data_IF_776330661937
#
_entry.id   IF_776330661937
#
_cell.length_a   1.000
_cell.length_b   1.000
_cell.length_c   1.000
_cell.angle_alpha   90.00
_cell.angle_beta   90.00
_cell.angle_gamma   90.00
#
_symmetry.space_group_name_H-M   'P 1'
#
loop_
_entity.id
_entity.type
_entity.pdbx_description
1 polymer ?
#
# COMPACT_ATOMS: atom_id res chain seq x y z
N UNK A 1 -9.53 -15.59 -18.60
CA UNK A 1 -7.91 -15.59 -18.12
C UNK A 1 -8.12 -14.92 -16.71
N UNK A 2 -7.94 -16.49 -15.91
CA UNK A 2 -8.19 -16.53 -14.82
C UNK A 2 -7.08 -15.00 -14.31
N UNK A 3 -7.31 -14.59 -13.41
CA UNK A 3 -5.97 -13.34 -12.75
C UNK A 3 -5.97 -14.21 -10.90
N UNK A 4 -4.72 -14.23 -11.24
CA UNK A 4 -3.77 -15.70 -10.28
C UNK A 4 -4.38 -14.59 -8.89
N UNK A 5 -4.80 -15.11 -7.92
CA UNK A 5 -4.46 -14.78 -6.66
C UNK A 5 -3.15 -14.38 -5.58
N UNK A 6 -1.92 -15.61 -6.28
CA UNK A 6 -0.97 -15.99 -6.06
C UNK A 6 0.16 -14.41 -5.42
N UNK A 7 -0.23 -12.90 -6.39
CA UNK A 7 0.24 -12.13 -6.04
C UNK A 7 0.24 -11.27 -4.43
N UNK A 8 -0.96 -11.43 -4.29
CA UNK A 8 -0.94 -10.81 -3.22
C UNK A 8 -1.26 -11.31 -1.72
N UNK A 9 -0.92 -12.80 -1.95
CA UNK A 9 0.20 -13.49 -0.65
C UNK A 9 1.61 -13.09 -1.00
N UNK A 10 2.21 -13.31 -1.67
CA UNK A 10 3.89 -13.00 -2.28
C UNK A 10 4.04 -11.82 -1.68
N UNK A 11 3.15 -10.61 -1.43
CA UNK A 11 3.41 -9.10 -1.08
C UNK A 11 2.76 -9.03 0.41
N UNK A 12 2.13 -9.97 1.07
CA UNK A 12 2.13 -10.26 2.33
C UNK A 12 3.47 -10.89 2.98
N UNK A 13 3.59 -11.87 2.72
CA UNK A 13 5.06 -12.51 3.18
C UNK A 13 5.84 -11.78 2.80
N UNK A 14 6.19 -11.08 1.86
CA UNK A 14 7.15 -9.87 1.84
C UNK A 14 7.39 -8.42 3.09
N UNK A 15 6.20 -7.93 2.99
CA UNK A 15 5.55 -6.97 3.82
C UNK A 15 6.17 -7.35 5.51
N UNK A 16 6.22 -9.09 5.61
CA UNK A 16 6.23 -9.53 6.61
C UNK A 16 7.27 -9.77 7.01
N UNK A 17 8.26 -10.31 5.77
CA UNK A 17 9.50 -10.38 6.12
C UNK A 17 10.22 -8.71 6.18
N UNK A 18 10.07 -8.00 6.05
CA UNK A 18 10.53 -6.47 5.84
C UNK A 18 10.06 -6.33 7.39
N UNK A 19 9.23 -6.67 7.80
CA UNK A 19 9.03 -6.22 8.95
C UNK A 19 9.69 -7.55 9.81
N UNK A 20 9.64 -8.49 9.88
CA UNK A 20 10.87 -9.31 10.99
C UNK A 20 12.33 -8.86 10.99
N UNK A 21 12.64 -8.45 10.15
CA UNK A 21 14.19 -7.61 9.66
C UNK A 21 13.91 -6.67 10.81
N UNK A 22 13.36 -5.68 10.72
CA UNK A 22 12.80 -4.39 11.58
C UNK A 22 13.04 -4.52 13.02
N UNK A 23 12.32 -5.74 13.31
CA UNK A 23 11.75 -6.44 14.98
C UNK A 23 13.12 -7.08 14.99
N UNK A 24 14.00 -7.41 14.03
CA UNK A 24 15.24 -8.43 14.57
C UNK A 24 16.44 -7.65 15.03
N UNK A 25 16.32 -5.97 14.84
CA UNK A 25 17.36 -4.83 15.15
C UNK A 25 17.16 -4.69 16.68
N UNK A 26 15.88 -4.97 17.28
CA UNK A 26 15.24 -4.79 18.72
C UNK A 26 15.78 -5.46 19.43
N UNK A 27 15.90 -6.90 19.52
CA UNK A 27 16.64 -7.62 20.25
C UNK A 27 15.24 -8.36 20.61
N UNK A 28 14.11 -8.09 20.55
CA UNK A 28 12.47 -8.69 20.46
C UNK A 28 12.57 -10.16 19.73
N UNK A 29 12.92 -10.30 18.90
CA UNK A 29 12.50 -12.07 18.14
C UNK A 29 13.80 -12.49 18.24
N UNK A 30 14.30 -13.68 18.46
CA UNK A 30 15.03 -14.54 19.19
C UNK A 30 15.23 -15.50 17.97
N UNK A 31 14.10 -15.64 16.80
CA UNK A 31 14.50 -16.17 15.68
C UNK A 31 13.98 -15.84 14.31
N UNK A 32 14.93 -15.91 13.60
CA UNK A 32 14.70 -15.66 12.18
C UNK A 32 13.99 -16.66 11.26
N UNK A 33 12.03 -15.99 11.12
CA UNK A 33 11.29 -17.42 10.73
C UNK A 33 11.97 -17.09 9.33
N UNK A 34 11.85 -17.45 8.34
CA UNK A 34 12.17 -17.55 7.29
C UNK A 34 10.26 -17.38 6.46
N UNK A 35 10.37 -16.65 5.24
CA UNK A 35 9.44 -16.52 4.59
C UNK A 35 8.35 -17.56 4.81
N UNK A 36 8.84 -18.66 4.48
CA UNK A 36 8.13 -20.28 4.40
C UNK A 36 7.55 -20.86 5.22
N UNK A 37 8.79 -20.58 6.40
CA UNK A 37 7.98 -20.99 8.07
C UNK A 37 6.56 -19.94 8.48
N UNK A 38 6.65 -18.61 8.03
CA UNK A 38 5.55 -17.72 8.28
C UNK A 38 4.22 -18.11 7.74
N UNK A 39 4.48 -18.08 6.24
CA UNK A 39 3.46 -18.96 4.73
C UNK A 39 2.78 -20.11 6.24
N UNK A 40 4.15 -21.35 6.58
CA UNK A 40 3.14 -22.29 6.98
C UNK A 40 2.31 -22.22 8.55
N UNK A 41 2.77 -20.95 9.20
CA UNK A 41 2.16 -20.85 10.45
C UNK A 41 1.17 -19.97 10.20
N UNK A 42 0.76 -19.42 8.96
CA UNK A 42 -0.51 -18.60 8.44
C UNK A 42 -1.46 -19.85 7.88
N UNK A 43 -0.82 -20.57 7.08
CA UNK A 43 -1.77 -21.99 6.67
C UNK A 43 -2.09 -22.61 8.23
N UNK A 44 -1.92 -22.65 9.16
CA UNK A 44 -1.34 -23.49 10.24
C UNK A 44 -2.91 -23.00 11.26
N UNK A 45 -2.78 -21.10 11.40
CA UNK A 45 -3.79 -20.89 12.01
C UNK A 45 -5.01 -20.17 10.78
N UNK A 46 -4.59 -20.81 9.64
CA UNK A 46 -5.70 -19.66 8.62
C UNK A 46 -7.31 -18.94 9.00
N UNK A 47 -7.71 -19.25 9.71
CA UNK A 47 -9.06 -18.57 10.16
C UNK A 47 -8.69 -17.38 11.23
N UNK A 48 -7.66 -17.92 11.96
CA UNK A 48 -7.21 -16.60 12.87
C UNK A 48 -6.54 -15.44 12.07
N UNK A 49 -5.79 -15.54 11.14
CA UNK A 49 -4.99 -15.13 10.15
C UNK A 49 -5.73 -14.31 9.17
N UNK A 50 -6.40 -15.30 8.73
CA UNK A 50 -7.86 -14.37 7.83
C UNK A 50 -8.66 -13.39 7.79
N UNK A 51 -9.14 -13.66 9.02
CA UNK A 51 -9.76 -12.82 9.93
C UNK A 51 -9.38 -11.62 10.27
N UNK A 52 -8.08 -11.59 11.03
CA UNK A 52 -7.43 -10.51 11.49
C UNK A 52 -6.90 -9.42 9.95
N UNK A 53 -6.81 -10.02 8.76
CA UNK A 53 -6.25 -9.67 7.54
C UNK A 53 -7.58 -8.71 6.93
N UNK A 54 -8.73 -9.57 6.64
CA UNK A 54 -10.09 -9.18 6.21
C UNK A 54 -10.30 -7.88 7.44
N UNK A 55 -10.17 -8.03 8.51
CA UNK A 55 -10.80 -7.04 9.43
C UNK A 55 -9.61 -5.36 9.11
N UNK A 56 -8.09 -5.67 9.35
CA UNK A 56 -7.38 -4.67 8.63
C UNK A 56 -7.52 -4.23 6.66
N UNK A 57 -8.05 -5.16 6.28
CA UNK A 57 -8.35 -4.12 4.76
C UNK A 57 -9.41 -3.69 4.66
N UNK A 58 -10.72 -4.05 5.21
CA UNK A 58 -11.76 -3.75 5.34
C UNK A 58 -11.54 -2.29 6.04
N UNK A 59 -10.69 -2.11 7.25
CA UNK A 59 -10.96 -0.87 8.17
C UNK A 59 -10.26 0.06 7.13
N UNK A 60 -9.11 -0.47 6.12
CA UNK A 60 -8.44 0.26 5.25
C UNK A 60 -9.23 1.05 3.97
N UNK A 61 -9.83 0.07 3.59
CA UNK A 61 -10.47 0.46 2.36
C UNK A 61 -11.21 1.83 2.75
N UNK A 62 -12.12 1.03 4.05
CA UNK A 62 -13.57 2.34 4.21
C UNK A 62 -13.10 3.65 4.56
N UNK A 63 -11.63 3.79 5.78
CA UNK A 63 -11.07 5.27 5.65
C UNK A 63 -10.81 5.75 4.32
N UNK A 64 -10.49 5.34 3.62
CA UNK A 64 -10.16 5.86 2.11
C UNK A 64 -11.13 5.76 1.05
N UNK A 65 -12.16 4.52 1.40
CA UNK A 65 -13.56 5.23 0.87
C UNK A 65 -13.95 6.42 1.29
N UNK A 66 -14.05 7.20 2.46
CA UNK A 66 -14.72 7.82 3.08
C UNK A 66 -13.90 9.48 2.67
N UNK A 67 -12.64 9.39 2.16
CA UNK A 67 -11.99 10.54 1.76
C UNK A 67 -12.20 10.39 -0.02
N UNK A 68 -12.09 9.39 -0.41
CA UNK A 68 -11.84 9.52 -1.70
C UNK A 68 -13.11 9.38 -2.52
N UNK A 69 -14.28 8.66 -1.78
CA UNK A 69 -15.80 8.43 -2.67
C UNK A 69 -15.85 6.84 -2.88
N UNK A 70 -15.11 6.75 -3.50
CA UNK A 70 -15.65 5.50 -4.13
C UNK A 70 -14.12 4.31 -4.44
N UNK A 71 -14.52 2.82 -4.28
CA UNK A 71 -13.28 1.90 -4.58
C UNK A 71 -12.90 1.99 -5.88
N UNK A 72 -13.40 2.45 -6.68
CA UNK A 72 -12.74 2.48 -8.13
C UNK A 72 -11.37 3.82 -7.90
N UNK A 73 -11.87 4.82 -7.47
CA UNK A 73 -11.00 6.03 -6.94
C UNK A 73 -10.05 5.41 -6.18
N UNK A 74 -9.84 5.03 -5.36
CA UNK A 74 -8.84 4.33 -3.93
C UNK A 74 -8.12 3.47 -5.09
N UNK A 75 -8.48 2.65 -5.47
CA UNK A 75 -7.71 1.47 -6.53
C UNK A 75 -6.80 2.37 -7.57
N UNK A 76 -7.31 3.37 -8.44
CA UNK A 76 -6.78 4.11 -8.93
C UNK A 76 -5.62 5.13 -8.34
N UNK A 77 -6.08 5.31 -7.32
CA UNK A 77 -4.76 6.28 -6.28
C UNK A 77 -3.68 5.31 -5.50
N UNK A 78 -4.05 3.99 -5.10
CA UNK A 78 -3.14 3.40 -5.27
C UNK A 78 -2.21 3.09 -5.74
N UNK A 79 -3.12 2.46 -7.50
CA UNK A 79 -1.84 2.34 -8.07
C UNK A 79 -1.06 3.68 -8.72
N UNK A 80 -1.12 4.82 -8.58
CA UNK A 80 -0.67 5.92 -8.92
C UNK A 80 0.18 6.41 -7.95
N UNK A 81 0.30 5.82 -6.02
CA UNK A 81 1.16 5.94 -5.00
C UNK A 81 2.40 5.28 -5.47
N UNK A 82 1.54 3.58 -5.82
CA UNK A 82 2.51 2.40 -5.88
C UNK A 82 3.58 2.77 -6.99
N UNK A 83 3.23 3.44 -7.96
CA UNK A 83 4.03 3.83 -9.18
C UNK A 83 4.96 4.96 -8.51
N UNK A 84 4.29 5.65 -7.89
CA UNK A 84 5.38 6.85 -7.37
C UNK A 84 6.33 6.19 -6.20
N UNK A 85 6.17 5.42 -5.33
CA UNK A 85 6.44 4.82 -4.41
C UNK A 85 7.58 3.45 -5.05
N UNK A 86 7.15 3.35 -6.30
CA UNK A 86 8.57 2.14 -6.72
C UNK A 86 9.48 2.19 -7.38
N UNK A 87 9.74 4.02 -7.32
CA UNK A 87 11.16 4.61 -7.54
C UNK A 87 12.39 3.97 -7.13
N UNK A 88 13.75 3.34 -7.83
CA UNK A 88 14.80 2.66 -7.01
C UNK A 88 15.38 3.42 -5.72
N UNK A 89 15.13 4.85 -6.35
CA UNK A 89 15.53 5.78 -5.11
C UNK A 89 14.96 5.59 -3.78
N UNK A 90 13.92 5.40 -3.72
CA UNK A 90 12.80 5.52 -2.65
C UNK A 90 13.05 3.87 -1.61
N UNK A 91 13.01 2.68 -2.46
CA UNK A 91 13.22 1.51 -1.75
C UNK A 91 14.62 1.45 -1.79
N UNK A 92 15.09 1.55 -2.16
CA UNK A 92 16.46 0.96 -1.81
C UNK A 92 17.47 1.61 -0.70
N UNK A 93 16.88 2.68 0.39
CA UNK A 93 17.35 3.53 0.70
C UNK A 93 16.87 3.53 2.65
N UNK A 94 15.50 2.71 2.72
CA UNK A 94 15.32 2.55 3.81
C UNK A 94 15.15 3.67 4.62
N UNK A 95 13.91 4.67 3.92
CA UNK A 95 13.90 6.25 4.65
C UNK A 95 12.90 6.13 5.64
N UNK A 96 12.98 6.89 6.49
CA UNK A 96 11.76 7.70 7.29
C UNK A 96 10.82 8.33 7.14
N UNK A 97 9.50 8.35 7.29
CA UNK A 97 8.51 8.65 6.91
C UNK A 97 8.45 10.67 6.49
N UNK A 98 9.62 11.06 6.79
CA UNK A 98 9.84 12.47 6.78
C UNK A 98 10.21 12.45 5.76
N UNK A 99 11.56 11.88 5.52
CA UNK A 99 12.31 11.85 4.74
C UNK A 99 11.84 11.14 2.89
N UNK A 100 10.77 10.15 3.47
CA UNK A 100 10.09 9.63 2.18
C UNK A 100 9.06 10.59 1.62
N UNK A 101 8.11 11.37 2.78
CA UNK A 101 7.47 12.35 2.48
C UNK A 101 8.12 13.59 1.30
N UNK A 102 9.70 13.77 1.89
CA UNK A 102 10.44 14.97 0.79
C UNK A 102 10.71 13.97 -0.21
N UNK A 103 11.02 13.10 -0.46
CA UNK A 103 11.89 12.28 -1.57
C UNK A 103 10.47 12.22 -2.69
N UNK A 104 9.52 11.93 -2.58
CA UNK A 104 8.61 11.25 -3.61
C UNK A 104 7.74 12.38 -4.12
N UNK A 105 7.94 14.04 -3.82
CA UNK A 105 7.75 14.60 -4.15
C UNK A 105 8.91 14.97 -5.39
N UNK A 106 9.55 14.69 -5.64
CA UNK A 106 10.96 15.06 -6.17
C UNK A 106 10.80 13.55 -7.08
N UNK A 107 10.20 12.36 -6.64
CA UNK A 107 10.04 11.29 -7.36
C UNK A 107 9.66 11.41 -9.00
N UNK A 108 10.82 11.60 -9.71
CA UNK A 108 10.66 11.95 -11.24
C UNK A 108 9.69 10.96 -11.73
N UNK A 109 8.62 11.54 -12.59
CA UNK A 109 8.19 11.67 -13.74
C UNK A 109 8.02 10.15 -14.41
N UNK A 110 7.68 9.01 -13.90
CA UNK A 110 7.18 7.86 -14.07
C UNK A 110 5.75 8.21 -14.11
N UNK A 111 5.32 9.08 -14.63
CA UNK A 111 3.44 9.12 -14.69
C UNK A 111 2.93 7.97 -15.37
N UNK A 112 1.31 7.47 -15.14
CA UNK A 112 0.98 6.62 -15.75
C UNK A 112 -0.11 7.59 -16.82
N UNK A 113 -0.32 6.86 -17.95
CA UNK A 113 -1.12 7.68 -18.78
C UNK A 113 -2.54 6.93 -18.91
N UNK A 114 -3.69 7.51 -18.78
CA UNK A 114 -5.21 6.56 -18.71
C UNK A 114 -5.77 5.18 -19.32
N UNK A 115 -5.10 4.86 -20.49
CA UNK A 115 -4.55 3.63 -20.73
C UNK A 115 -4.00 2.73 -20.04
N UNK A 116 -2.92 3.04 -19.68
CA UNK A 116 -2.17 2.22 -18.91
C UNK A 116 -2.92 1.68 -17.66
N UNK A 117 -3.26 2.78 -16.87
CA UNK A 117 -4.47 2.57 -15.74
C UNK A 117 -5.62 1.59 -15.80
N UNK A 118 -6.29 1.74 -16.98
CA UNK A 118 -7.53 0.86 -17.54
C UNK A 118 -6.81 -0.50 -17.66
N UNK A 119 -6.17 -0.40 -18.02
CA UNK A 119 -4.89 -1.84 -18.75
C UNK A 119 -5.09 -2.75 -17.66
N UNK A 120 -4.34 -2.07 -16.27
CA UNK A 120 -3.74 -2.57 -14.92
C UNK A 120 -5.04 -2.77 -14.36
N UNK A 121 -5.67 -2.00 -14.01
CA UNK A 121 -7.26 -2.35 -13.33
C UNK A 121 -8.31 -2.90 -13.61
N UNK A 122 -8.35 -2.95 -15.20
CA UNK A 122 -9.70 -3.08 -15.69
C UNK A 122 -10.55 -2.34 -15.97
N UNK A 123 -10.57 -1.12 -15.11
CA UNK A 123 -11.80 -0.06 -15.03
C UNK A 123 -11.70 0.49 -16.48
N UNK A 124 -12.88 0.54 -16.92
CA UNK A 124 -13.41 0.99 -18.32
C UNK A 124 -12.41 2.56 -18.80
N UNK A 125 -12.17 2.84 -19.49
CA UNK A 125 -10.92 4.51 -20.01
C UNK A 125 -11.71 5.12 -19.71
N UNK A 126 -12.98 5.97 -19.83
CA UNK A 126 -13.65 6.78 -19.45
C UNK A 126 -14.22 7.20 -17.94
N UNK A 127 -14.52 5.30 -17.11
CA UNK A 127 -14.36 5.69 -15.98
C UNK A 127 -13.45 6.29 -15.17
N UNK A 128 -12.01 5.86 -15.70
CA UNK A 128 -10.61 5.90 -15.38
C UNK A 128 -10.58 7.28 -15.40
N UNK A 129 -10.60 8.15 -16.82
CA UNK A 129 -10.40 9.49 -17.05
C UNK A 129 -11.54 10.50 -15.70
N UNK A 130 -12.42 10.25 -15.49
CA UNK A 130 -13.60 10.65 -14.58
C UNK A 130 -12.91 10.48 -13.57
N UNK A 131 -12.75 9.45 -12.83
CA UNK A 131 -12.06 9.05 -11.61
C UNK A 131 -10.73 10.04 -11.41
N UNK A 132 -10.01 9.96 -12.16
CA UNK A 132 -8.64 11.13 -12.29
C UNK A 132 -8.89 12.34 -12.50
N UNK A 133 -9.59 12.90 -12.99
CA UNK A 133 -10.35 13.99 -12.92
C UNK A 133 -11.04 14.55 -11.10
N UNK A 134 -11.46 12.93 -10.44
CA UNK A 134 -11.94 13.24 -8.75
C UNK A 134 -10.86 13.58 -8.36
N UNK A 135 -9.52 13.22 -8.33
CA UNK A 135 -8.99 12.85 -7.48
C UNK A 135 -7.99 14.27 -7.99
N UNK A 136 -7.74 14.60 -9.21
CA UNK A 136 -7.23 15.87 -9.18
C UNK A 136 -7.94 17.26 -8.62
N UNK A 137 -9.00 17.06 -8.95
CA UNK A 137 -10.01 17.81 -8.06
C UNK A 137 -9.66 18.18 -6.58
N UNK A 138 -9.80 16.82 -6.27
CA UNK A 138 -9.14 16.89 -4.95
C UNK A 138 -7.89 17.20 -4.04
N UNK A 139 -7.53 17.59 -4.98
CA UNK A 139 -5.62 17.53 -5.20
C UNK A 139 -4.55 16.35 -5.05
N UNK A 140 -5.59 14.78 -5.46
CA UNK A 140 -4.35 13.98 -5.02
C UNK A 140 -3.51 13.68 -6.23
N UNK A 141 -3.83 13.98 -7.15
CA UNK A 141 -3.03 13.68 -8.70
C UNK A 141 -2.95 15.41 -8.91
N UNK A 142 -1.58 14.77 -10.45
CA UNK A 142 -1.55 16.12 -11.36
C UNK A 142 -1.23 15.59 -12.65
N UNK A 143 -1.59 16.22 -13.34
CA UNK A 143 -1.39 15.73 -15.13
C UNK A 143 -0.27 16.17 -15.82
N UNK A 144 0.47 15.72 -16.55
CA UNK A 144 1.57 16.46 -17.26
C UNK A 144 1.19 17.00 -18.28
N UNK A 145 1.88 18.03 -19.09
CA UNK A 145 1.46 18.48 -20.52
C UNK A 145 1.59 17.12 -21.32
N UNK A 146 2.12 16.10 -21.14
CA UNK A 146 2.49 14.90 -21.93
C UNK A 146 1.12 13.93 -21.42
N UNK A 147 -0.05 14.37 -20.62
CA UNK A 147 -0.89 13.49 -20.20
C UNK A 147 -0.50 12.40 -19.32
N UNK A 148 0.93 12.63 -18.83
CA UNK A 148 1.09 12.06 -17.60
C UNK A 148 0.40 11.81 -16.08
N UNK A 149 -0.04 11.49 -15.57
CA UNK A 149 -0.74 11.19 -14.03
C UNK A 149 0.52 10.96 -12.96
N UNK A 150 0.43 11.61 -12.28
CA UNK A 150 1.64 11.49 -11.18
C UNK A 150 0.53 12.11 -9.73
N UNK A 151 1.64 11.51 -8.72
CA UNK A 151 0.39 12.12 -7.37
C UNK A 151 1.04 13.67 -7.05
N UNK A 152 0.09 14.41 -6.10
CA UNK A 152 0.98 15.52 -5.92
C UNK A 152 0.55 15.28 -4.57
N UNK A 153 1.87 16.08 -3.90
CA UNK A 153 2.15 15.71 -2.68
C UNK A 153 2.22 17.04 -2.01
N UNK A 154 1.74 18.11 -2.23
CA UNK A 154 1.13 19.33 -1.65
C UNK A 154 0.96 19.32 -0.46
N UNK A 155 1.39 19.70 0.63
CA UNK A 155 1.29 19.81 2.46
C UNK A 155 0.33 19.88 2.70
N UNK A 156 -0.95 20.38 1.68
CA UNK A 156 -2.25 20.46 2.13
C UNK A 156 -2.84 18.95 1.91
N UNK A 157 -2.23 18.40 1.31
CA UNK A 157 -2.96 16.75 0.76
C UNK A 157 -2.50 16.21 1.60
N UNK A 158 -1.36 16.13 2.24
CA UNK A 158 -0.81 15.42 3.55
C UNK A 158 -1.46 15.53 4.64
N UNK A 159 -1.74 17.05 4.91
CA UNK A 159 -2.26 17.57 6.61
C UNK A 159 -3.98 16.27 6.67
N UNK A 160 -4.59 16.45 5.06
CA UNK A 160 -5.69 15.94 5.09
C UNK A 160 -5.64 14.11 5.42
N UNK A 161 -4.64 13.79 4.86
CA UNK A 161 -4.39 12.17 4.94
C UNK A 161 -4.06 11.50 6.15
N UNK A 162 -2.98 12.96 6.73
CA UNK A 162 -2.21 12.41 8.12
C UNK A 162 -3.05 11.11 9.01
N UNK A 163 -4.12 12.11 9.69
CA UNK A 163 -4.98 10.90 10.61
C UNK A 163 -4.77 9.61 9.94
N UNK A 164 -5.60 8.92 8.75
CA UNK A 164 -5.55 7.81 7.95
C UNK A 164 -4.17 6.99 7.72
N UNK A 165 -3.31 7.63 7.76
CA UNK A 165 -1.83 7.08 7.77
C UNK A 165 -1.69 6.95 9.32
N UNK A 166 -1.54 7.78 9.97
CA UNK A 166 -1.44 7.36 11.21
C UNK A 166 -1.98 5.99 11.83
N UNK A 167 -3.23 6.12 11.70
CA UNK A 167 -4.21 4.53 11.76
C UNK A 167 -4.06 3.71 11.26
N UNK A 168 -3.31 3.95 9.95
CA UNK A 168 -3.24 2.53 8.91
C UNK A 168 -1.88 2.03 9.38
N UNK A 169 -1.05 2.93 10.08
CA UNK A 169 0.52 2.25 10.42
C UNK A 169 0.60 1.40 11.62
N UNK A 170 -0.73 2.07 12.85
CA UNK A 170 -1.00 1.49 14.24
C UNK A 170 -2.02 0.15 13.69
N UNK A 171 -2.77 0.10 13.25
CA UNK A 171 -3.58 -0.90 12.42
C UNK A 171 -2.72 -2.26 11.75
N UNK A 172 -1.87 -2.03 11.32
CA UNK A 172 -0.87 -2.63 10.29
C UNK A 172 0.24 -3.41 10.96
N UNK A 173 0.72 -2.52 12.09
CA UNK A 173 1.46 -2.92 13.42
C UNK A 173 1.00 -3.84 14.37
N UNK A 174 -0.50 -3.44 14.62
CA UNK A 174 -1.38 -4.53 15.51
C UNK A 174 -1.25 -5.90 14.46
N UNK A 175 -1.72 -5.77 13.02
CA UNK A 175 -1.97 -7.36 12.47
C UNK A 175 -0.37 -7.75 12.40
N UNK A 176 0.68 -7.61 12.00
CA UNK A 176 1.76 -8.07 12.08
C UNK A 176 1.87 -8.58 13.57
N UNK A 177 2.09 -8.07 14.51
CA UNK A 177 2.15 -8.42 15.90
C UNK A 177 1.26 -9.44 16.15
N UNK A 178 0.13 -9.58 15.65
CA UNK A 178 -0.84 -10.98 16.12
C UNK A 178 -0.35 -11.99 15.31
N UNK A 179 -0.57 -11.75 13.90
CA UNK A 179 0.27 -12.95 12.80
C UNK A 179 1.62 -13.78 13.13
N UNK A 180 2.92 -12.81 13.71
CA UNK A 180 3.75 -12.86 14.24
C UNK A 180 3.61 -14.03 15.61
N UNK A 181 3.37 -12.94 16.35
CA UNK A 181 3.30 -14.22 17.83
C UNK A 181 2.34 -15.59 17.70
N UNK A 182 1.15 -15.11 16.64
CA UNK A 182 0.51 -16.57 16.84
C UNK A 182 1.39 -17.73 16.19
N UNK A 183 1.78 -17.28 14.91
CA UNK A 183 2.53 -18.31 14.14
C UNK A 183 4.16 -18.95 14.74
N UNK A 184 4.58 -18.05 15.62
CA UNK A 184 5.92 -17.83 16.22
C UNK A 184 6.13 -19.08 17.38
N UNK A 185 4.78 -18.97 17.87
CA UNK A 185 4.56 -19.18 20.06
C UNK A 185 4.04 -21.11 19.37
N UNK A 186 3.99 -21.28 18.44
CA UNK A 186 3.21 -22.68 18.17
C UNK A 186 4.36 -23.48 17.63
#
# INVERSE_FOLDING_TARGET
>A
KTVQPISALKNISYLISISSKILKQENQITNSSSSTEISDGIKKHFSFCWYEFYKFIFSYYFRWRKELGDFETLSIGLLIMSNASSNRNLVLHDIDIEKWRKRISFADKVGLNSMSISDITGIPRPTVVRKINSLIKKGYAKIDQKKLISINIEKRVFSKTQKIQEQTIKEISELIYKILNKTTIS
#
